data_IF_644290311632
#
_entry.id   IF_644290311632
#
_cell.length_a   1.000
_cell.length_b   1.000
_cell.length_c   1.000
_cell.angle_alpha   90.00
_cell.angle_beta   90.00
_cell.angle_gamma   90.00
#
_symmetry.space_group_name_H-M   'P 1'
#
loop_
_entity.id
_entity.type
_entity.pdbx_description
1 polymer ?
#
# COMPACT_ATOMS: atom_id res chain seq x y z
N UNK A 1 -16.29 -18.49 2.75
CA UNK A 1 -15.50 -17.31 1.68
C UNK A 1 -14.38 -18.13 2.04
N UNK A 2 -13.03 -18.10 0.70
CA UNK A 2 -11.72 -18.71 0.98
C UNK A 2 -11.23 -17.23 2.11
N UNK A 3 -10.49 -18.02 2.88
CA UNK A 3 -9.37 -17.12 3.65
C UNK A 3 -8.40 -16.42 3.10
N UNK A 4 -8.41 -15.11 2.89
CA UNK A 4 -7.14 -14.47 2.19
C UNK A 4 -5.63 -13.87 3.20
N UNK A 5 -4.45 -13.99 2.80
CA UNK A 5 -3.60 -12.38 3.21
C UNK A 5 -3.49 -11.89 1.88
N UNK A 6 -3.19 -10.64 1.95
CA UNK A 6 -2.80 -9.55 0.94
C UNK A 6 -1.16 -9.00 1.33
N UNK A 7 -0.42 -8.83 0.49
CA UNK A 7 0.70 -8.08 0.46
C UNK A 7 0.63 -7.09 -0.33
N UNK A 8 0.57 -6.33 -0.58
CA UNK A 8 1.31 -4.96 -1.69
C UNK A 8 2.17 -4.37 -1.71
N UNK A 9 3.21 -4.72 -2.84
CA UNK A 9 4.60 -3.70 -2.86
C UNK A 9 3.82 -2.14 -3.18
N UNK A 10 3.87 -1.60 -2.59
CA UNK A 10 3.79 -0.24 -3.00
C UNK A 10 4.52 0.69 -3.64
N UNK A 11 5.63 0.50 -3.65
CA UNK A 11 6.59 1.14 -4.38
C UNK A 11 6.48 0.55 -5.80
N UNK A 12 6.38 -0.79 -6.05
CA UNK A 12 6.21 -0.95 -7.49
C UNK A 12 4.67 -0.03 -8.07
N UNK A 13 3.95 -0.49 -7.61
CA UNK A 13 2.41 0.37 -7.82
C UNK A 13 2.63 1.42 -7.74
N UNK A 14 3.34 2.30 -6.91
CA UNK A 14 3.50 3.79 -7.22
C UNK A 14 3.76 4.39 -8.18
N UNK A 15 5.38 3.26 -8.64
CA UNK A 15 5.92 3.85 -9.98
C UNK A 15 5.08 3.34 -10.89
N UNK A 16 4.64 2.56 -11.25
CA UNK A 16 3.84 1.94 -12.18
C UNK A 16 2.70 3.06 -12.31
N UNK A 17 2.38 3.57 -11.59
CA UNK A 17 1.00 3.93 -11.55
C UNK A 17 1.12 5.67 -12.53
N UNK A 18 2.06 5.99 -11.79
CA UNK A 18 2.98 7.53 -12.23
C UNK A 18 3.39 7.27 -13.68
N UNK A 19 4.08 5.93 -14.25
CA UNK A 19 4.83 6.08 -15.64
C UNK A 19 3.26 5.51 -16.94
N UNK A 20 2.29 5.18 -15.98
CA UNK A 20 0.96 4.63 -17.27
C UNK A 20 -0.14 6.05 -16.68
N UNK A 21 -0.04 7.34 -15.70
CA UNK A 21 -0.84 8.03 -15.96
C UNK A 21 -2.15 7.46 -15.19
N UNK A 22 -2.04 6.43 -14.03
CA UNK A 22 -3.30 5.78 -13.70
C UNK A 22 -3.34 5.60 -12.31
N UNK A 23 -4.36 5.93 -11.86
CA UNK A 23 -4.35 5.94 -10.09
C UNK A 23 -5.17 4.67 -9.66
N UNK A 24 -5.01 3.71 -8.72
CA UNK A 24 -5.49 2.97 -8.14
C UNK A 24 -6.71 3.91 -7.03
N UNK A 25 -7.88 3.03 -7.32
CA UNK A 25 -9.14 3.78 -5.84
C UNK A 25 -8.65 2.19 -4.67
N UNK A 26 -7.97 3.27 -3.80
CA UNK A 26 -7.91 2.23 -2.54
C UNK A 26 -8.58 1.53 -1.77
N UNK A 27 -10.23 2.49 -1.99
CA UNK A 27 -11.03 2.25 -1.06
C UNK A 27 -12.08 1.42 -1.86
N UNK A 28 -12.49 1.21 -3.34
CA UNK A 28 -12.75 0.54 -3.91
C UNK A 28 -12.14 -1.25 -3.95
N UNK A 29 -10.51 -0.67 -4.17
CA UNK A 29 -9.69 -2.05 -4.53
C UNK A 29 -10.42 -2.64 -2.79
N UNK A 30 -10.02 -2.26 -1.62
CA UNK A 30 -10.42 -3.13 -0.50
C UNK A 30 -11.71 -3.49 -0.31
N UNK A 31 -12.77 -2.82 -0.75
CA UNK A 31 -13.75 -3.23 -0.68
C UNK A 31 -14.21 -4.58 -1.28
N UNK A 32 -14.44 -4.60 -2.65
CA UNK A 32 -13.72 -5.47 -3.89
C UNK A 32 -12.84 -6.82 -2.98
N UNK A 33 -11.95 -6.45 -2.11
CA UNK A 33 -11.30 -7.98 -1.42
C UNK A 33 -11.72 -8.49 -0.56
N UNK A 34 -13.01 -7.50 0.15
CA UNK A 34 -13.23 -7.60 1.18
C UNK A 34 -14.63 -8.78 1.17
N UNK A 35 -15.43 -8.07 0.25
CA UNK A 35 -16.52 -8.85 -0.64
C UNK A 35 -16.19 -10.14 -0.94
N UNK A 36 -15.28 -10.05 -1.90
CA UNK A 36 -14.53 -11.12 -2.43
C UNK A 36 -14.14 -12.68 -1.56
N UNK A 37 -13.58 -12.42 -0.47
CA UNK A 37 -12.39 -12.98 0.01
C UNK A 37 -12.70 -12.85 1.95
N UNK A 38 -12.36 -14.04 2.56
CA UNK A 38 -12.49 -13.84 4.03
C UNK A 38 -10.98 -13.02 4.40
N UNK A 39 -11.09 -12.01 4.46
CA UNK A 39 -9.43 -11.17 4.35
C UNK A 39 -9.00 -10.96 5.60
N UNK A 40 -7.65 -12.03 5.90
CA UNK A 40 -7.41 -11.91 7.24
C UNK A 40 -6.18 -10.70 7.47
N UNK A 41 -5.76 -10.28 6.65
CA UNK A 41 -4.75 -8.92 6.97
C UNK A 41 -4.41 -8.63 5.17
N UNK A 42 -3.86 -6.90 5.55
CA UNK A 42 -3.95 -6.21 4.22
C UNK A 42 -2.79 -5.67 4.53
N UNK A 43 -1.53 -5.54 4.44
CA UNK A 43 0.11 -5.24 4.48
C UNK A 43 0.48 -4.61 2.98
N UNK A 44 1.10 -3.46 3.06
CA UNK A 44 1.75 -2.52 2.18
C UNK A 44 3.37 -2.27 2.66
N UNK A 45 4.23 -2.65 2.07
CA UNK A 45 5.43 -2.65 1.58
C UNK A 45 5.88 -1.68 0.81
N UNK A 46 6.61 -0.31 1.71
CA UNK A 46 7.00 0.84 0.78
C UNK A 46 8.42 1.40 1.35
N UNK A 47 9.35 1.48 0.75
CA UNK A 47 10.44 2.33 1.03
C UNK A 47 10.46 3.39 1.16
N UNK A 48 10.33 4.62 1.99
CA UNK A 48 10.12 5.71 2.88
C UNK A 48 12.12 6.23 2.77
N UNK A 49 12.40 6.83 1.75
CA UNK A 49 13.48 8.10 1.64
C UNK A 49 12.98 9.46 2.88
N UNK A 50 14.39 10.32 3.29
CA UNK A 50 13.87 11.20 3.77
C UNK A 50 13.23 12.25 3.20
N UNK A 51 13.70 12.63 2.21
CA UNK A 51 13.49 13.41 0.98
C UNK A 51 12.09 12.97 -0.27
N UNK A 52 11.35 12.16 0.16
CA UNK A 52 10.34 11.19 -0.85
C UNK A 52 8.87 11.82 -0.37
N UNK A 53 9.04 13.03 -0.40
CA UNK A 53 7.80 13.51 -0.16
C UNK A 53 6.04 13.14 -0.99
N UNK A 54 6.54 12.50 -2.12
CA UNK A 54 5.50 11.96 -2.96
C UNK A 54 4.89 10.43 -2.62
N UNK A 55 6.02 9.92 -2.29
CA UNK A 55 5.96 8.40 -1.65
C UNK A 55 5.33 8.59 0.35
N UNK A 56 5.12 9.18 0.62
CA UNK A 56 5.17 9.10 2.09
C UNK A 56 3.76 9.55 1.85
N UNK A 57 3.48 11.33 0.81
CA UNK A 57 1.97 11.20 0.81
C UNK A 57 1.04 10.40 0.08
N UNK A 58 1.30 9.40 -0.71
CA UNK A 58 0.93 8.24 -1.63
C UNK A 58 0.88 6.88 -0.17
N UNK A 59 1.93 7.01 1.15
CA UNK A 59 1.41 6.16 2.10
C UNK A 59 0.44 6.51 3.10
N UNK A 60 0.11 7.97 3.05
CA UNK A 60 -0.88 8.75 3.92
C UNK A 60 -2.07 8.50 3.11
N UNK A 61 -2.34 8.59 1.78
CA UNK A 61 -3.40 7.76 1.16
C UNK A 61 -3.82 6.67 1.51
N UNK A 62 -3.43 6.05 1.06
CA UNK A 62 -3.57 4.09 1.46
C UNK A 62 -3.47 3.90 2.87
N UNK A 63 -3.24 4.60 4.26
CA UNK A 63 -2.84 4.39 5.62
C UNK A 63 -4.08 4.82 6.10
N UNK A 64 -4.82 6.33 5.54
CA UNK A 64 -5.95 7.19 5.95
C UNK A 64 -6.48 5.97 6.25
N UNK A 65 -7.14 4.95 4.93
CA UNK A 65 -8.11 3.79 4.66
C UNK A 65 -7.98 2.84 5.26
N UNK A 66 -6.91 2.28 5.98
CA UNK A 66 -6.08 0.72 6.63
C UNK A 66 -7.00 1.04 8.18
N UNK A 67 -7.89 1.01 8.65
CA UNK A 67 -8.55 0.78 9.78
C UNK A 67 -8.43 -0.49 11.06
N UNK A 68 -7.18 -1.05 10.56
CA UNK A 68 -6.30 -2.30 10.96
C UNK A 68 -4.86 -2.35 10.52
N UNK A 69 -4.66 -1.76 9.47
CA UNK A 69 -2.97 -2.08 8.66
C UNK A 69 -2.04 -1.26 9.56
N UNK A 70 -0.79 -2.31 10.79
CA UNK A 70 0.04 -1.63 10.95
C UNK A 70 1.08 -1.65 9.68
N UNK A 71 1.21 -0.35 9.45
CA UNK A 71 2.33 -0.04 8.43
C UNK A 71 3.65 0.10 9.26
N UNK A 72 4.20 -1.39 8.34
CA UNK A 72 5.90 -1.44 8.90
C UNK A 72 6.45 -0.15 8.13
N UNK A 73 7.14 0.47 8.75
CA UNK A 73 7.72 1.90 8.03
C UNK A 73 8.95 0.84 8.28
N UNK A 74 9.70 0.28 7.34
CA UNK A 74 10.96 -0.65 6.99
C UNK A 74 12.00 0.78 6.63
N UNK A 75 12.22 1.51 7.37
CA UNK A 75 13.60 2.44 7.19
C UNK A 75 14.62 2.14 6.45
N UNK A 76 14.36 1.48 4.86
CA UNK A 76 15.52 1.44 3.97
C UNK A 76 16.53 2.06 3.90
N UNK A 77 17.12 2.64 4.89
CA UNK A 77 18.63 3.85 4.93
C UNK A 77 19.89 2.49 4.37
N UNK A 78 19.87 2.73 2.90
CA UNK A 78 20.95 1.82 2.20
C UNK A 78 22.15 2.90 2.63
N UNK A 79 23.16 2.08 3.87
CA UNK A 79 24.09 2.16 4.43
C UNK A 79 25.37 2.28 2.95
N UNK A 80 25.56 3.71 2.54
CA UNK A 80 26.75 4.05 1.52
C UNK A 80 27.30 5.21 2.43
#
# INVERSE_FOLDING_TARGET
MPKAKVYIDGANVFYTQKDIGFSIDWEKTRKYLQESYDILEIRYYVGVKQDDEKMASYLIEIGKNSASSSAWWMNCQKDT
#
